data_IF_811756809467
#
_entry.id   IF_811756809467
#
_cell.length_a   1.000
_cell.length_b   1.000
_cell.length_c   1.000
_cell.angle_alpha   90.00
_cell.angle_beta   90.00
_cell.angle_gamma   90.00
#
_symmetry.space_group_name_H-M   'P 1'
#
loop_
_entity.id
_entity.type
_entity.pdbx_description
1 polymer ?
#
# COMPACT_ATOMS: atom_id res chain seq x y z
N UNK A 1 31.06 -19.93 41.19
CA UNK A 1 29.65 -20.60 40.75
C UNK A 1 28.61 -19.71 40.47
N UNK A 2 28.77 -18.67 39.61
CA UNK A 2 27.78 -17.07 39.06
C UNK A 2 26.86 -18.10 37.64
N UNK A 3 25.89 -18.66 37.92
CA UNK A 3 24.77 -18.57 36.84
C UNK A 3 24.24 -17.45 36.82
N UNK A 4 24.82 -16.65 35.45
CA UNK A 4 24.01 -15.46 35.07
C UNK A 4 22.74 -15.44 34.04
N UNK A 5 21.57 -15.36 34.78
CA UNK A 5 20.11 -15.40 33.84
C UNK A 5 20.42 -14.45 32.26
N UNK A 6 20.40 -15.76 31.77
CA UNK A 6 19.98 -14.76 30.46
C UNK A 6 18.89 -13.99 30.07
N UNK A 7 18.44 -12.92 30.55
CA UNK A 7 17.64 -11.84 30.38
C UNK A 7 16.90 -11.95 28.92
N UNK A 8 16.07 -12.81 28.69
CA UNK A 8 15.55 -12.73 26.91
C UNK A 8 14.95 -11.32 26.82
N UNK A 9 16.04 -10.82 25.98
CA UNK A 9 15.59 -9.21 25.32
C UNK A 9 15.06 -9.03 24.46
N UNK A 10 13.64 -8.93 24.36
CA UNK A 10 12.95 -8.82 22.98
C UNK A 10 13.45 -7.80 22.29
N UNK A 11 13.57 -8.51 21.07
CA UNK A 11 13.97 -8.17 19.60
C UNK A 11 13.48 -6.60 19.64
N UNK A 12 14.03 -5.33 19.44
CA UNK A 12 13.28 -3.96 19.38
C UNK A 12 13.28 -3.79 17.89
N UNK A 13 12.24 -4.10 17.75
CA UNK A 13 12.23 -4.15 15.80
C UNK A 13 11.54 -2.49 15.68
N UNK A 14 11.88 -2.33 14.76
CA UNK A 14 11.95 -0.80 14.63
C UNK A 14 12.98 0.07 14.57
N UNK A 15 14.39 -0.32 13.98
CA UNK A 15 15.58 0.27 14.13
C UNK A 15 15.92 1.16 14.96
N UNK A 16 15.65 0.32 16.41
CA UNK A 16 16.29 1.10 17.94
C UNK A 16 15.88 2.24 18.73
N UNK A 17 14.88 2.84 17.51
CA UNK A 17 15.09 4.25 18.18
C UNK A 17 14.37 4.73 19.65
N UNK A 18 14.94 5.34 20.71
CA UNK A 18 14.56 5.98 21.88
C UNK A 18 13.70 6.87 21.85
N UNK A 19 12.58 6.76 22.45
CA UNK A 19 11.02 7.88 22.63
C UNK A 19 11.25 8.72 22.28
N UNK A 20 12.12 9.88 21.98
CA UNK A 20 12.63 11.34 21.59
C UNK A 20 12.59 11.06 20.16
N UNK A 21 13.94 10.02 20.13
CA UNK A 21 14.42 9.74 18.25
C UNK A 21 13.38 9.49 17.65
N UNK A 22 12.29 8.87 18.38
CA UNK A 22 10.92 8.54 17.76
C UNK A 22 10.45 9.56 17.23
N UNK A 23 9.93 10.45 18.15
CA UNK A 23 9.10 11.04 18.49
C UNK A 23 9.41 13.01 17.32
N UNK A 24 10.82 13.21 17.59
CA UNK A 24 11.25 13.81 16.33
C UNK A 24 11.48 12.89 14.87
N UNK A 25 11.87 11.95 14.69
CA UNK A 25 11.59 11.30 12.98
C UNK A 25 10.33 11.42 12.76
N UNK A 26 9.35 10.82 13.74
CA UNK A 26 7.58 11.61 13.10
C UNK A 26 7.53 12.79 12.75
N UNK A 27 7.79 13.54 13.27
CA UNK A 27 7.52 15.01 13.12
C UNK A 27 8.12 15.55 12.04
N UNK A 28 9.48 14.67 11.79
CA UNK A 28 10.91 15.34 10.75
C UNK A 28 9.61 14.55 9.49
N UNK A 29 8.83 13.31 9.31
CA UNK A 29 8.54 12.53 8.47
C UNK A 29 7.13 13.45 8.34
N UNK A 30 6.14 13.93 8.95
CA UNK A 30 5.30 14.49 8.84
C UNK A 30 5.70 16.42 7.95
N UNK A 31 6.31 17.10 8.76
CA UNK A 31 7.18 18.30 8.08
C UNK A 31 7.47 18.25 6.94
N UNK A 32 7.87 17.01 6.06
CA UNK A 32 8.33 16.59 4.69
C UNK A 32 7.46 15.98 3.94
N UNK A 33 5.99 15.49 4.48
CA UNK A 33 5.22 14.98 3.94
C UNK A 33 5.99 13.51 3.68
N UNK A 34 6.68 13.04 4.17
CA UNK A 34 6.98 11.84 4.29
C UNK A 34 6.06 10.72 4.51
N UNK A 35 6.07 9.37 3.84
CA UNK A 35 5.49 8.21 4.73
C UNK A 35 6.08 7.38 5.95
N UNK A 36 5.14 7.22 7.21
CA UNK A 36 3.61 7.03 6.39
C UNK A 36 2.97 8.49 7.25
N UNK A 37 3.53 9.21 7.15
CA UNK A 37 2.55 10.60 7.82
C UNK A 37 2.28 11.66 6.58
N UNK A 38 2.55 11.07 5.52
CA UNK A 38 2.09 12.02 3.91
C UNK A 38 0.78 12.44 3.93
N UNK A 39 0.20 13.64 4.01
CA UNK A 39 -0.80 13.84 4.11
C UNK A 39 -1.01 14.82 5.44
N UNK A 40 -0.42 14.25 6.87
CA UNK A 40 -1.08 14.50 8.29
C UNK A 40 -0.10 16.57 8.00
N UNK A 41 -1.63 17.02 8.82
CA UNK A 41 -0.64 17.87 8.86
C UNK A 41 0.17 18.58 10.18
N UNK A 42 1.82 18.69 10.03
CA UNK A 42 2.58 18.75 10.96
C UNK A 42 2.31 19.25 12.30
N UNK A 43 0.95 20.26 12.16
CA UNK A 43 0.74 20.87 13.68
C UNK A 43 -0.09 19.70 14.28
N UNK A 44 -1.05 19.44 13.69
CA UNK A 44 -1.83 17.91 14.27
C UNK A 44 -0.93 16.65 14.75
N UNK A 45 0.44 16.66 13.84
CA UNK A 45 1.55 14.94 14.31
C UNK A 45 1.93 15.90 16.02
N UNK A 46 2.24 17.59 15.60
CA UNK A 46 3.03 17.83 16.85
C UNK A 46 1.57 17.76 18.22
N UNK A 47 0.38 17.89 18.03
CA UNK A 47 -0.10 17.87 19.15
C UNK A 47 -0.86 16.07 19.17
N UNK A 48 -0.69 15.64 18.61
CA UNK A 48 -0.77 14.21 18.76
C UNK A 48 0.77 13.76 19.92
N UNK A 49 2.05 14.16 19.15
CA UNK A 49 3.46 13.91 19.74
C UNK A 49 3.52 14.41 20.92
N UNK A 50 2.61 15.39 21.94
CA UNK A 50 2.71 15.93 22.96
C UNK A 50 2.11 15.58 23.75
N UNK A 51 1.34 14.11 23.91
CA UNK A 51 0.52 13.71 24.58
C UNK A 51 0.85 12.07 24.37
N UNK A 52 1.98 12.09 24.12
CA UNK A 52 3.13 10.84 24.18
C UNK A 52 4.21 10.72 24.88
N UNK A 53 4.31 10.16 25.88
CA UNK A 53 5.76 9.90 26.94
C UNK A 53 5.78 8.76 27.00
N UNK A 54 5.64 7.83 26.32
CA UNK A 54 5.99 6.28 26.10
C UNK A 54 6.26 5.73 24.55
N UNK A 55 7.25 4.59 24.73
CA UNK A 55 6.79 3.48 23.46
C UNK A 55 5.80 3.19 23.34
N UNK A 56 5.04 2.99 24.22
CA UNK A 56 3.60 2.23 24.06
C UNK A 56 2.81 2.57 23.05
N UNK A 57 2.94 1.21 22.14
CA UNK A 57 1.72 1.21 20.89
C UNK A 57 0.61 1.87 21.09
N UNK A 58 0.05 1.51 22.16
CA UNK A 58 -1.47 1.64 22.69
C UNK A 58 -1.68 3.20 22.73
N UNK A 59 -0.79 4.16 23.54
CA UNK A 59 -0.95 5.36 23.47
C UNK A 59 -0.62 6.23 22.50
N UNK A 60 0.46 5.54 21.62
CA UNK A 60 0.39 6.33 19.77
C UNK A 60 -0.70 6.03 19.76
N UNK A 61 -1.43 5.49 19.67
CA UNK A 61 -2.58 5.69 18.48
C UNK A 61 -3.43 5.81 19.35
N UNK A 62 -3.87 6.07 20.80
CA UNK A 62 -4.79 6.92 21.07
C UNK A 62 -4.34 8.40 21.05
N UNK A 63 -3.19 8.80 21.20
CA UNK A 63 -2.93 10.15 20.80
C UNK A 63 -3.45 10.50 19.55
N UNK A 64 -2.79 9.92 18.72
CA UNK A 64 -3.28 9.84 17.06
C UNK A 64 -4.68 10.01 17.04
N UNK A 65 -5.50 9.28 17.51
CA UNK A 65 -6.76 8.99 17.61
C UNK A 65 -7.34 10.68 18.21
N UNK A 66 -6.99 11.22 19.08
CA UNK A 66 -8.10 12.05 19.52
C UNK A 66 -7.77 13.10 18.84
N UNK A 67 -6.37 13.41 18.38
CA UNK A 67 -6.89 14.34 17.06
C UNK A 67 -7.49 14.24 15.88
N UNK A 68 -7.75 12.79 15.61
CA UNK A 68 -8.33 12.59 14.41
C UNK A 68 -9.89 13.04 14.60
N UNK A 69 -10.11 12.53 15.72
CA UNK A 69 -11.26 12.16 16.00
C UNK A 69 -12.29 14.28 16.48
N UNK A 70 -10.97 15.15 16.99
CA UNK A 70 -11.65 16.41 16.64
C UNK A 70 -12.05 17.01 14.95
N UNK A 71 -10.87 16.44 13.88
CA UNK A 71 -11.10 16.57 12.18
C UNK A 71 -12.38 15.99 11.98
N UNK A 72 -12.64 14.93 12.57
CA UNK A 72 -14.04 14.06 12.53
C UNK A 72 -15.45 14.76 12.78
N UNK A 73 -15.31 15.89 14.15
CA UNK A 73 -16.47 16.26 14.90
C UNK A 73 -16.81 17.60 14.35
N UNK A 74 -15.41 18.12 13.18
CA UNK A 74 -15.22 19.35 12.49
C UNK A 74 -16.50 19.13 11.23
N UNK A 75 -15.39 17.97 10.60
CA UNK A 75 -16.44 17.19 9.33
C UNK A 75 -17.63 17.28 9.51
N UNK A 76 -18.40 16.65 10.57
CA UNK A 76 -19.63 16.27 10.85
C UNK A 76 -20.20 17.63 10.79
N UNK A 77 -19.91 18.46 11.55
CA UNK A 77 -20.30 20.04 11.68
C UNK A 77 -20.77 20.90 10.45
N UNK A 78 -19.76 20.24 9.34
CA UNK A 78 -19.65 20.84 8.10
C UNK A 78 -20.69 20.50 7.08
N UNK A 79 -20.81 19.07 7.18
CA UNK A 79 -21.93 18.39 6.21
C UNK A 79 -22.34 18.94 5.82
N UNK A 80 -23.72 19.80 6.39
CA UNK A 80 -24.68 20.27 5.36
C UNK A 80 -24.33 21.80 4.88
N UNK A 81 -23.16 22.60 5.30
CA UNK A 81 -23.31 23.93 4.97
C UNK A 81 -21.72 24.29 3.94
N UNK A 82 -20.97 23.17 4.20
CA UNK A 82 -19.81 23.30 3.64
C UNK A 82 -19.23 22.19 3.19
N UNK A 83 -19.58 21.29 1.80
CA UNK A 83 -19.65 20.19 1.41
C UNK A 83 -17.63 19.80 1.00
N UNK A 84 -17.28 21.04 0.91
CA UNK A 84 -15.83 20.59 0.31
C UNK A 84 -15.01 21.11 1.79
N UNK A 85 -15.18 22.07 2.47
CA UNK A 85 -14.85 21.53 4.20
C UNK A 85 -14.72 20.52 4.90
N UNK A 86 -16.42 19.71 4.89
CA UNK A 86 -16.41 19.06 5.45
C UNK A 86 -15.48 17.17 4.53
N UNK A 87 -14.98 17.52 3.28
CA UNK A 87 -14.48 16.77 2.61
C UNK A 87 -12.95 16.62 3.18
N UNK A 88 -12.24 18.04 3.27
CA UNK A 88 -11.38 17.91 3.72
C UNK A 88 -11.10 17.40 5.37
N UNK A 89 -11.89 18.25 5.92
CA UNK A 89 -11.75 17.50 7.50
C UNK A 89 -11.61 16.35 7.77
N UNK A 90 -12.95 15.61 7.20
CA UNK A 90 -12.53 13.95 6.69
C UNK A 90 -11.59 13.46 5.99
N UNK A 91 -10.95 13.72 5.49
CA UNK A 91 -9.22 13.38 5.20
C UNK A 91 -8.54 13.88 6.11
N UNK A 92 -8.29 14.77 6.52
CA UNK A 92 -7.59 14.58 8.14
C UNK A 92 -7.47 13.51 8.89
N UNK A 93 -8.59 13.51 9.11
CA UNK A 93 -9.21 12.68 10.16
C UNK A 93 -9.13 11.18 9.57
N UNK A 94 -8.88 11.14 8.60
CA UNK A 94 -8.57 9.93 7.86
C UNK A 94 -7.29 9.11 7.74
N UNK A 95 -6.14 10.15 7.55
CA UNK A 95 -4.93 10.04 7.36
C UNK A 95 -4.75 10.16 9.21
N UNK A 96 -4.64 10.83 10.21
CA UNK A 96 -4.71 10.48 11.66
C UNK A 96 -4.71 9.46 11.69
N UNK A 97 -6.13 8.50 11.64
CA UNK A 97 -6.38 6.98 12.60
C UNK A 97 -5.65 6.37 11.25
N UNK A 98 -5.44 6.49 10.38
CA UNK A 98 -4.76 5.84 8.82
C UNK A 98 -2.88 5.80 10.31
N UNK A 99 -2.94 6.55 10.39
CA UNK A 99 -1.49 6.77 10.96
C UNK A 99 -1.15 6.04 12.77
N UNK A 100 -2.40 6.30 13.20
CA UNK A 100 -2.52 5.58 14.38
C UNK A 100 -2.72 4.34 14.09
N UNK A 101 -3.19 3.33 13.49
CA UNK A 101 -3.14 2.17 13.10
C UNK A 101 -2.23 1.45 13.02
N UNK A 102 -1.07 2.27 12.34
CA UNK A 102 0.02 1.86 11.53
C UNK A 102 1.50 1.23 12.20
N UNK A 103 2.14 0.11 11.72
CA UNK A 103 1.66 -0.22 10.23
C UNK A 103 0.52 -1.47 10.35
N UNK A 104 0.41 -1.93 11.38
CA UNK A 104 -0.53 -3.08 11.47
C UNK A 104 -1.60 -2.97 12.84
N UNK A 105 -2.47 -3.63 12.93
CA UNK A 105 -3.13 -3.49 13.77
C UNK A 105 -3.29 -4.78 15.23
N UNK A 106 -2.06 -4.58 15.77
CA UNK A 106 -1.50 -5.41 16.95
C UNK A 106 -2.03 -5.33 18.08
N UNK A 107 -3.10 -3.84 18.58
CA UNK A 107 -3.35 -3.36 19.46
C UNK A 107 -5.23 -3.08 19.71
N UNK A 108 -5.48 -3.21 20.81
CA UNK A 108 -6.90 -2.68 20.81
C UNK A 108 -7.18 -1.56 20.03
N UNK A 109 -6.28 -0.51 21.24
CA UNK A 109 -6.21 1.44 20.00
C UNK A 109 -6.28 1.36 18.68
N UNK A 110 -5.10 0.62 17.95
CA UNK A 110 -5.17 0.11 16.76
C UNK A 110 -6.10 -0.30 16.09
N UNK A 111 -6.59 -1.25 16.64
CA UNK A 111 -8.09 -2.11 15.95
C UNK A 111 -9.16 -1.25 15.63
N UNK A 112 -9.23 -0.10 16.67
CA UNK A 112 -10.23 1.04 16.99
C UNK A 112 -9.71 1.99 15.79
N UNK A 113 -8.93 2.52 15.72
CA UNK A 113 -8.11 3.08 14.72
C UNK A 113 -8.64 2.80 13.55
N UNK A 114 -8.32 1.36 12.97
CA UNK A 114 -8.33 1.16 11.69
C UNK A 114 -9.97 1.19 11.48
N UNK A 115 -11.10 1.13 12.18
CA UNK A 115 -12.48 0.97 11.96
C UNK A 115 -12.74 2.61 11.61
N UNK A 116 -12.16 3.56 12.58
CA UNK A 116 -12.36 4.75 12.25
C UNK A 116 -11.93 5.21 11.37
N UNK A 117 -10.71 4.77 10.79
CA UNK A 117 -9.87 5.15 9.34
C UNK A 117 -10.96 5.04 8.38
N UNK A 118 -11.58 3.54 8.31
CA UNK A 118 -12.32 3.25 7.66
C UNK A 118 -13.42 3.66 7.22
N UNK A 119 -14.28 4.23 8.33
CA UNK A 119 -15.50 4.69 8.78
C UNK A 119 -15.29 6.59 7.90
N UNK A 120 -14.05 7.14 8.04
CA UNK A 120 -13.77 8.66 7.91
C UNK A 120 -13.98 8.28 6.59
N UNK A 121 -12.92 7.56 6.04
CA UNK A 121 -12.30 7.68 4.42
C UNK A 121 -13.75 7.22 3.27
N UNK A 122 -14.51 6.36 3.65
CA UNK A 122 -16.36 6.53 3.14
C UNK A 122 -16.85 7.46 3.06
N UNK A 123 -16.89 8.36 4.28
CA UNK A 123 -17.58 9.95 4.35
C UNK A 123 -16.84 10.70 3.19
N UNK A 124 -15.69 10.91 3.38
CA UNK A 124 -15.01 11.32 2.51
C UNK A 124 -14.89 10.53 1.14
N UNK A 125 -15.26 9.93 0.65
CA UNK A 125 -15.18 9.09 -0.32
C UNK A 125 -16.85 9.34 -1.01
N UNK A 126 -17.68 9.57 -0.25
CA UNK A 126 -19.42 10.29 -0.83
C UNK A 126 -19.14 11.68 -1.21
N UNK A 127 -18.05 12.13 -0.32
CA UNK A 127 -17.56 13.86 -1.00
C UNK A 127 -17.01 14.43 -2.16
N UNK A 128 -16.05 13.02 -2.69
CA UNK A 128 -15.09 13.25 -3.44
C UNK A 128 -15.72 13.46 -4.80
N UNK A 129 -15.00 14.33 -5.52
CA UNK A 129 -15.95 14.49 -7.17
C UNK A 129 -15.03 13.93 -8.34
N UNK A 130 -15.01 13.01 -9.01
CA UNK A 130 -16.36 12.52 -9.00
C UNK A 130 -16.27 11.62 -7.91
N UNK A 131 -17.62 10.71 -7.27
CA UNK A 131 -17.37 10.40 -5.74
C UNK A 131 -16.87 8.84 -6.21
N UNK A 132 -16.10 8.23 -5.11
CA UNK A 132 -15.47 6.88 -4.61
C UNK A 132 -16.43 6.04 -4.83
N UNK A 133 -16.82 5.07 -5.10
CA UNK A 133 -17.68 3.88 -5.07
C UNK A 133 -17.20 3.17 -4.02
N UNK A 134 -17.79 2.75 -2.67
CA UNK A 134 -17.75 1.20 -2.16
C UNK A 134 -18.42 0.07 -3.32
N UNK A 135 -17.23 -1.10 -3.56
CA UNK A 135 -17.47 -1.98 -3.77
C UNK A 135 -17.92 -3.64 -3.30
N UNK A 136 -18.70 -3.97 -2.97
CA UNK A 136 -18.63 -5.26 -2.02
C UNK A 136 -18.80 -6.38 -2.60
N UNK A 137 -18.16 -7.23 -3.39
CA UNK A 137 -17.90 -8.59 -4.30
C UNK A 137 -17.90 -9.64 -3.45
N UNK A 138 -19.35 -11.10 -3.72
CA UNK A 138 -18.91 -12.10 -3.01
C UNK A 138 -18.43 -13.05 -3.06
N UNK A 139 -17.19 -13.37 -2.19
CA UNK A 139 -16.42 -14.35 -2.35
C UNK A 139 -16.13 -15.16 -1.41
N UNK A 140 -16.15 -16.64 -1.61
CA UNK A 140 -16.10 -17.83 -0.67
C UNK A 140 -16.83 -17.37 0.70
N UNK A 141 -17.84 -17.02 0.44
CA UNK A 141 -18.60 -17.08 2.36
C UNK A 141 -18.30 -15.85 2.63
N UNK A 142 -17.15 -15.06 2.17
CA UNK A 142 -17.13 -13.34 3.03
C UNK A 142 -17.55 -12.40 1.79
N UNK A 143 -16.98 -11.31 2.02
CA UNK A 143 -16.87 -10.15 0.59
C UNK A 143 -15.32 -9.93 0.49
N UNK A 144 -15.14 -9.39 -0.83
CA UNK A 144 -14.21 -8.68 -1.01
C UNK A 144 -14.51 -7.22 -1.20
N UNK A 145 -14.22 -6.32 -0.01
CA UNK A 145 -14.78 -4.62 -0.17
C UNK A 145 -13.42 -3.77 -0.79
N UNK A 146 -13.70 -3.25 -2.01
CA UNK A 146 -13.06 -2.58 -2.95
C UNK A 146 -13.46 -1.14 -2.68
N UNK A 147 -12.46 0.10 -3.45
CA UNK A 147 -13.32 1.18 -3.82
C UNK A 147 -12.58 1.10 -5.28
N UNK A 148 -13.90 1.72 -6.02
CA UNK A 148 -13.72 2.31 -7.27
C UNK A 148 -14.03 3.49 -7.78
N UNK A 149 -13.26 4.18 -7.72
CA UNK A 149 -13.76 5.81 -8.61
C UNK A 149 -13.36 5.58 -10.53
N UNK A 150 -14.90 6.03 -11.42
CA UNK A 150 -14.55 6.36 -12.59
C UNK A 150 -14.24 7.86 -13.06
N UNK A 151 -13.86 7.83 -14.49
CA UNK A 151 -14.05 9.67 -14.87
C UNK A 151 -15.29 10.16 -15.44
N UNK A 152 -15.47 11.14 -14.88
CA UNK A 152 -16.97 11.24 -15.59
C UNK A 152 -17.43 11.45 -16.98
N UNK A 153 -16.37 11.65 -17.75
CA UNK A 153 -16.35 11.57 -19.22
C UNK A 153 -15.98 10.64 -19.91
N UNK A 154 -15.42 9.20 -19.80
CA UNK A 154 -14.89 8.30 -20.16
C UNK A 154 -15.58 7.11 -19.68
N UNK A 155 -16.73 6.70 -20.39
CA UNK A 155 -17.18 5.02 -19.95
C UNK A 155 -17.68 4.68 -21.90
N UNK A 156 -17.50 3.16 -21.99
CA UNK A 156 -16.95 2.38 -20.62
C UNK A 156 -15.28 3.13 -20.17
N UNK A 157 -14.74 3.12 -19.66
CA UNK A 157 -13.08 3.52 -18.58
C UNK A 157 -12.38 2.73 -18.81
N UNK A 158 -11.09 2.66 -19.22
CA UNK A 158 -9.93 2.25 -19.09
C UNK A 158 -9.81 2.24 -17.68
N UNK A 159 -8.81 1.28 -17.19
CA UNK A 159 -8.66 0.83 -15.83
C UNK A 159 -7.06 0.23 -15.27
N UNK A 160 -7.17 1.30 -14.16
CA UNK A 160 -5.87 0.74 -13.48
C UNK A 160 -6.23 0.13 -12.15
N UNK A 161 -6.02 -1.20 -11.30
CA UNK A 161 -6.36 -2.25 -10.07
C UNK A 161 -5.22 -1.97 -9.72
N UNK A 162 -5.19 -1.33 -8.54
CA UNK A 162 -4.16 -1.02 -7.72
C UNK A 162 -4.48 -1.83 -6.40
N UNK A 163 -3.39 -2.59 -6.28
CA UNK A 163 -2.92 -3.15 -4.64
C UNK A 163 -2.30 -2.11 -3.72
N UNK A 164 -3.23 -2.29 -2.68
CA UNK A 164 -2.42 -1.65 -1.48
C UNK A 164 -0.96 -2.13 -0.92
N UNK A 165 -0.12 -1.90 -0.64
CA UNK A 165 1.03 -2.79 0.37
C UNK A 165 1.12 -3.05 1.91
N UNK A 166 2.11 -3.54 2.17
CA UNK A 166 1.78 -4.11 3.62
C UNK A 166 1.33 -3.35 4.61
N UNK A 167 1.82 -2.05 4.77
CA UNK A 167 1.58 -1.13 5.34
C UNK A 167 0.63 -0.21 5.32
N UNK A 168 -0.04 -0.05 3.88
CA UNK A 168 -0.96 0.94 3.19
C UNK A 168 -2.55 0.29 3.32
N UNK A 169 -3.38 0.87 2.93
CA UNK A 169 -4.58 0.36 3.16
C UNK A 169 -5.22 0.56 1.37
N UNK A 170 -6.15 0.03 0.85
CA UNK A 170 -7.20 0.22 -0.05
C UNK A 170 -7.35 1.54 -0.06
N UNK A 171 -7.79 2.21 0.70
CA UNK A 171 -7.89 3.57 1.22
C UNK A 171 -6.97 4.51 0.84
N UNK A 172 -5.70 4.45 0.59
CA UNK A 172 -4.54 5.07 0.54
C UNK A 172 -4.24 5.24 -1.21
N UNK A 173 -4.73 3.78 -1.93
CA UNK A 173 -4.35 3.79 -2.99
C UNK A 173 -5.84 4.30 -3.48
N UNK A 174 -6.72 4.44 -3.55
CA UNK A 174 -8.05 4.90 -3.52
C UNK A 174 -7.39 6.63 -3.62
N UNK A 175 -7.52 6.76 -2.62
CA UNK A 175 -7.23 8.52 -2.03
C UNK A 175 -6.50 9.24 -2.65
N UNK A 176 -5.51 8.63 -3.95
CA UNK A 176 -4.40 8.95 -4.83
C UNK A 176 -5.45 9.12 -6.51
N UNK A 177 -6.61 8.64 -6.17
CA UNK A 177 -7.07 8.35 -7.41
C UNK A 177 -7.35 9.55 -8.57
N UNK A 178 -7.50 10.82 -7.95
CA UNK A 178 -7.32 12.11 -8.90
C UNK A 178 -6.47 11.95 -10.31
N UNK A 179 -5.07 11.77 -9.68
CA UNK A 179 -4.41 11.80 -11.08
C UNK A 179 -4.45 10.92 -11.80
N UNK A 180 -4.95 9.54 -11.40
CA UNK A 180 -5.82 8.37 -12.81
C UNK A 180 -7.02 8.90 -13.10
N UNK A 181 -8.19 9.77 -12.47
CA UNK A 181 -9.19 9.98 -12.62
C UNK A 181 -8.98 11.42 -14.12
N UNK A 182 -7.77 12.33 -13.63
CA UNK A 182 -8.07 13.61 -14.80
C UNK A 182 -7.20 13.17 -15.56
N UNK A 183 -6.40 11.93 -16.10
CA UNK A 183 -5.56 11.64 -17.61
C UNK A 183 -6.80 10.43 -17.77
N UNK A 184 -8.47 10.04 -17.56
CA UNK A 184 -9.90 9.72 -18.40
C UNK A 184 -9.59 8.25 -17.31
N UNK A 185 -8.29 7.99 -16.78
CA UNK A 185 -8.59 6.39 -16.29
C UNK A 185 -9.44 6.16 -15.00
N UNK A 186 -10.16 5.08 -15.25
CA UNK A 186 -10.69 4.94 -13.57
C UNK A 186 -9.62 4.16 -12.36
N UNK A 187 -9.98 3.90 -11.40
CA UNK A 187 -9.01 3.33 -10.45
C UNK A 187 -9.82 2.36 -9.41
N UNK A 188 -9.60 0.98 -9.44
CA UNK A 188 -10.03 0.20 -8.38
C UNK A 188 -8.66 -0.28 -7.88
N UNK A 189 -9.51 0.08 -6.18
CA UNK A 189 -8.77 -0.21 -5.18
C UNK A 189 -8.85 -1.01 -4.11
N UNK A 190 -7.98 -2.30 -4.16
CA UNK A 190 -8.17 -3.67 -3.12
C UNK A 190 -6.86 -3.24 -1.97
N UNK A 191 -6.98 -4.18 -1.56
CA UNK A 191 -6.46 -4.51 -0.10
C UNK A 191 -5.32 -5.61 -0.61
N UNK A 192 -4.32 -5.74 0.12
CA UNK A 192 -3.28 -6.62 0.17
C UNK A 192 -3.44 -7.96 0.96
N UNK A 193 -3.56 -9.08 0.22
CA UNK A 193 -4.42 -10.49 1.24
C UNK A 193 -3.62 -10.49 2.49
N UNK A 194 -4.07 -10.59 3.30
CA UNK A 194 -3.93 -11.02 5.14
C UNK A 194 -3.72 -9.24 5.59
N UNK A 195 -4.11 -8.39 5.18
CA UNK A 195 -4.74 -7.06 5.32
C UNK A 195 -5.64 -5.98 5.64
N UNK A 196 -6.11 -5.30 5.89
CA UNK A 196 -7.33 -4.27 5.69
C UNK A 196 -8.56 -4.75 5.87
N UNK A 197 -9.23 -4.91 5.12
CA UNK A 197 -10.29 -6.13 4.76
C UNK A 197 -10.62 -6.47 3.88
N UNK A 198 -9.66 -7.14 3.36
CA UNK A 198 -9.14 -8.28 2.93
C UNK A 198 -10.02 -10.02 3.71
N UNK A 199 -10.86 -10.66 2.61
CA UNK A 199 -11.20 -12.03 2.99
C UNK A 199 -10.25 -12.75 3.84
N UNK A 200 -9.23 -12.90 3.18
CA UNK A 200 -8.19 -13.75 3.62
C UNK A 200 -7.49 -12.86 4.74
N UNK A 201 -7.74 -14.02 5.98
CA UNK A 201 -7.17 -13.16 6.93
C UNK A 201 -5.40 -13.39 7.01
N UNK A 202 -4.72 -13.84 6.32
CA UNK A 202 -3.55 -14.30 6.10
C UNK A 202 -3.26 -14.42 4.52
N UNK A 203 -1.93 -13.84 3.78
CA UNK A 203 -2.17 -14.04 2.90
C UNK A 203 -1.22 -15.45 2.34
N UNK A 204 -1.58 -16.49 1.34
CA UNK A 204 -1.52 -17.71 1.21
C UNK A 204 -0.73 -17.60 -0.99
N UNK A 205 -0.35 -18.07 -1.04
CA UNK A 205 0.83 -18.47 -2.84
C UNK A 205 -0.87 -18.32 -3.39
N UNK A 206 -2.21 -18.76 -3.34
CA UNK A 206 -3.17 -18.65 -3.79
C UNK A 206 -4.37 -17.87 -3.70
N UNK A 207 -3.53 -16.86 -2.33
CA UNK A 207 -4.66 -15.36 -2.78
C UNK A 207 -4.79 -14.21 -3.77
N UNK A 208 -3.83 -15.12 -5.10
CA UNK A 208 -4.23 -14.13 -6.22
C UNK A 208 -5.97 -14.56 -6.74
N UNK A 209 -6.52 -15.46 -6.27
CA UNK A 209 -7.92 -16.02 -7.05
C UNK A 209 -8.67 -14.50 -6.63
N UNK A 210 -8.48 -14.04 -4.75
CA UNK A 210 -9.20 -12.76 -4.75
C UNK A 210 -9.35 -11.88 -5.72
N UNK A 211 -7.88 -11.63 -6.60
CA UNK A 211 -8.56 -10.35 -7.91
C UNK A 211 -8.49 -10.91 -8.52
N UNK A 212 -8.57 -12.27 -9.42
CA UNK A 212 -9.51 -12.79 -10.13
C UNK A 212 -10.70 -12.64 -10.01
N UNK A 213 -11.48 -13.20 -8.69
CA UNK A 213 -12.61 -12.71 -8.71
C UNK A 213 -13.09 -10.91 -8.78
N UNK A 214 -11.91 -10.38 -8.48
CA UNK A 214 -12.25 -9.20 -8.80
C UNK A 214 -12.13 -8.46 -10.11
N UNK A 215 -11.38 -9.52 -10.61
CA UNK A 215 -11.30 -8.81 -12.37
C UNK A 215 -12.90 -9.61 -13.16
N UNK A 216 -13.15 -10.62 -12.47
CA UNK A 216 -14.68 -11.49 -12.78
C UNK A 216 -16.03 -10.31 -12.75
N UNK A 217 -15.43 -9.59 -11.54
CA UNK A 217 -16.53 -8.88 -11.35
C UNK A 217 -16.58 -7.35 -12.55
N UNK A 218 -14.95 -7.12 -12.17
CA UNK A 218 -14.85 -5.66 -13.34
C UNK A 218 -15.49 -6.16 -14.78
N UNK A 219 -15.05 -7.25 -15.25
CA UNK A 219 -15.56 -7.66 -16.62
C UNK A 219 -17.00 -7.69 -16.67
N UNK A 220 -18.00 -7.58 -16.17
CA UNK A 220 -19.63 -7.72 -15.78
C UNK A 220 -20.09 -6.06 -15.88
N UNK A 221 -19.30 -5.06 -15.71
CA UNK A 221 -19.50 -3.86 -15.30
C UNK A 221 -19.34 -2.70 -17.32
N UNK A 222 -21.01 -2.24 -16.89
CA UNK A 222 -21.08 -1.74 -18.64
C UNK A 222 -19.97 -0.25 -18.56
N UNK A 223 -19.80 -0.15 -17.21
CA UNK A 223 -19.27 1.52 -17.44
C UNK A 223 -17.65 1.47 -16.85
N UNK A 224 -16.77 -0.35 -17.16
CA UNK A 224 -15.38 -0.06 -17.22
C UNK A 224 -15.37 -0.84 -18.25
N UNK A 225 -14.13 -0.62 -18.90
CA UNK A 225 -13.68 -1.27 -20.27
C UNK A 225 -12.46 -2.64 -19.82
N UNK A 226 -13.69 -3.58 -19.74
CA UNK A 226 -12.63 -4.79 -19.20
C UNK A 226 -11.44 -4.88 -20.21
N UNK A 227 -11.21 -4.67 -21.45
CA UNK A 227 -9.89 -4.84 -22.58
C UNK A 227 -8.99 -4.07 -22.12
N UNK A 228 -9.02 -2.86 -21.47
CA UNK A 228 -8.14 -2.13 -21.02
C UNK A 228 -7.85 -1.85 -19.68
N UNK A 229 -7.47 -2.94 -19.20
CA UNK A 229 -7.38 -2.81 -17.37
C UNK A 229 -5.43 -3.39 -17.31
N UNK A 230 -4.44 -2.22 -16.42
CA UNK A 230 -3.59 -2.42 -15.69
C UNK A 230 -3.30 -2.91 -14.58
N UNK A 231 -2.84 -3.82 -14.26
CA UNK A 231 -2.82 -3.90 -12.41
C UNK A 231 -1.42 -3.11 -12.40
N UNK A 232 -1.35 -2.51 -10.94
CA UNK A 232 -0.23 -1.96 -10.69
C UNK A 232 -0.14 -2.17 -8.66
N UNK A 233 0.84 -2.96 -8.58
CA UNK A 233 1.29 -3.56 -6.97
C UNK A 233 2.29 -2.73 -6.44
N UNK A 234 1.99 -1.98 -5.31
CA UNK A 234 3.31 -1.05 -4.86
C UNK A 234 4.12 -1.89 -3.75
N UNK A 235 5.09 -1.89 -3.41
CA UNK A 235 5.82 -2.21 -2.12
C UNK A 235 5.75 -3.95 -2.27
N UNK A 236 5.33 -4.29 -1.35
CA UNK A 236 4.98 -6.13 -1.00
C UNK A 236 3.58 -6.52 -2.31
N UNK A 237 3.15 -5.91 -2.21
CA UNK A 237 1.95 -6.42 -3.56
C UNK A 237 2.43 -5.88 -5.02
N UNK A 238 3.33 -5.68 -5.69
CA UNK A 238 4.42 -5.87 -6.57
C UNK A 238 4.19 -7.07 -6.79
N UNK A 239 5.08 -8.00 -6.24
CA UNK A 239 4.51 -9.36 -5.73
C UNK A 239 3.57 -9.98 -6.85
N UNK A 240 2.14 -9.39 -6.15
CA UNK A 240 0.78 -9.50 -6.93
C UNK A 240 0.93 -9.33 -8.06
N UNK A 241 1.10 -8.17 -8.75
CA UNK A 241 1.35 -7.61 -9.89
C UNK A 241 2.15 -8.23 -10.95
N UNK A 242 3.26 -8.71 -10.34
CA UNK A 242 4.15 -9.63 -11.15
C UNK A 242 3.16 -11.64 -11.36
N UNK A 243 2.77 -11.66 -10.49
CA UNK A 243 2.64 -13.35 -10.81
C UNK A 243 1.23 -12.84 -10.99
N UNK A 244 -0.07 -11.80 -10.80
CA UNK A 244 -1.10 -11.66 -11.87
C UNK A 244 -0.62 -11.40 -13.19
N UNK A 245 0.35 -10.88 -13.91
CA UNK A 245 0.86 -10.61 -15.03
C UNK A 245 0.79 -12.12 -15.94
N UNK A 246 0.89 -13.27 -15.17
CA UNK A 246 1.10 -14.35 -15.84
C UNK A 246 0.03 -15.23 -15.35
N UNK A 247 -0.25 -15.31 -14.30
CA UNK A 247 -2.19 -16.06 -14.26
C UNK A 247 -3.18 -15.10 -14.54
N UNK A 248 -3.33 -14.36 -14.98
CA UNK A 248 -4.22 -13.35 -15.66
C UNK A 248 -3.58 -12.24 -17.19
N UNK A 249 -2.60 -12.98 -17.70
CA UNK A 249 -2.15 -12.16 -18.89
C UNK A 249 -3.31 -12.01 -19.96
N UNK A 250 -4.21 -12.72 -20.42
CA UNK A 250 -5.09 -12.54 -21.37
C UNK A 250 -6.22 -11.22 -20.96
N UNK A 251 -6.26 -11.12 -20.09
CA UNK A 251 -7.30 -9.69 -19.28
C UNK A 251 -6.63 -8.72 -19.03
N UNK A 252 -4.92 -8.95 -18.93
CA UNK A 252 -4.43 -7.80 -18.24
C UNK A 252 -3.63 -7.06 -19.65
N UNK A 253 -3.95 -5.46 -19.74
CA UNK A 253 -2.46 -4.73 -20.87
C UNK A 253 -1.51 -4.85 -20.37
N UNK A 254 -1.31 -4.62 -19.17
CA UNK A 254 0.12 -4.93 -18.50
C UNK A 254 -0.18 -4.70 -17.01
N UNK A 255 0.78 -4.93 -16.51
CA UNK A 255 1.48 -5.03 -15.03
C UNK A 255 2.62 -3.85 -14.47
N UNK A 256 2.60 -2.91 -14.01
CA UNK A 256 3.51 -2.10 -12.89
C UNK A 256 3.68 -2.89 -11.72
N UNK A 257 5.46 -3.27 -11.48
CA UNK A 257 5.86 -3.64 -10.65
C UNK A 257 6.63 -2.95 -9.73
N UNK A 258 6.15 -2.27 -8.92
CA UNK A 258 6.72 -0.95 -7.70
C UNK A 258 7.31 -1.45 -6.97
N UNK A 259 8.43 -1.93 -6.55
CA UNK A 259 9.66 -2.42 -5.68
C UNK A 259 8.78 -3.73 -5.31
N UNK A 260 8.51 -4.65 -5.90
CA UNK A 260 7.97 -6.28 -5.78
C UNK A 260 8.80 -7.15 -5.39
N UNK A 261 8.64 -7.63 -3.98
CA UNK A 261 9.43 -8.88 -3.90
C UNK A 261 9.13 -10.21 -4.72
N UNK A 262 10.25 -10.99 -5.21
CA UNK A 262 9.99 -11.87 -6.30
C UNK A 262 10.58 -13.62 -5.76
N UNK A 263 11.86 -13.50 -5.32
CA UNK A 263 12.58 -14.46 -5.04
C UNK A 263 13.78 -14.38 -3.76
N UNK A 264 14.51 -13.11 -4.27
CA UNK A 264 15.43 -13.10 -2.79
C UNK A 264 14.87 -12.47 -1.64
N UNK A 265 14.48 -11.84 -1.86
CA UNK A 265 13.22 -11.27 -0.74
C UNK A 265 12.83 -12.16 0.20
N UNK A 266 12.49 -13.67 -0.14
CA UNK A 266 11.71 -14.66 0.35
C UNK A 266 12.85 -15.48 1.05
N UNK A 267 14.06 -15.18 1.16
CA UNK A 267 14.98 -15.90 1.37
C UNK A 267 15.51 -15.87 2.71
N UNK A 268 15.73 -16.95 3.88
CA UNK A 268 16.00 -16.12 5.11
C UNK A 268 16.28 -15.31 5.48
N UNK A 269 18.01 -14.67 4.74
CA UNK A 269 19.11 -14.17 5.09
C UNK A 269 18.57 -12.46 4.78
N UNK A 270 17.66 -12.64 3.77
CA UNK A 270 17.60 -11.29 3.47
C UNK A 270 15.87 -10.99 4.32
N UNK A 271 14.97 -12.17 4.57
CA UNK A 271 13.90 -11.23 5.70
C UNK A 271 14.72 -11.13 7.10
N UNK A 272 15.56 -11.29 7.23
CA UNK A 272 16.03 -11.30 8.72
C UNK A 272 16.76 -9.94 8.72
N UNK A 273 17.39 -9.69 7.57
CA UNK A 273 18.40 -8.81 7.93
C UNK A 273 17.42 -7.20 7.38
N UNK A 274 16.80 -7.88 6.40
CA UNK A 274 15.66 -6.38 6.13
C UNK A 274 14.66 -6.10 7.72
N UNK A 275 14.75 -6.45 8.40
CA UNK A 275 14.11 -6.34 10.01
C UNK A 275 14.89 -5.25 10.35
N UNK A 276 16.22 -5.31 10.32
CA UNK A 276 16.98 -4.45 11.08
C UNK A 276 17.51 -2.84 10.49
N UNK A 277 16.67 -2.56 9.38
CA UNK A 277 16.33 -1.51 8.62
C UNK A 277 15.34 -0.30 9.30
N UNK A 278 15.74 0.76 9.07
CA UNK A 278 15.97 1.80 10.04
C UNK A 278 14.50 2.80 9.37
N UNK A 279 14.10 2.26 8.50
CA UNK A 279 12.83 2.47 7.47
C UNK A 279 11.41 2.44 7.85
N UNK A 280 11.15 1.67 8.28
CA UNK A 280 9.81 1.94 9.04
C UNK A 280 9.96 2.19 10.76
N UNK A 281 9.40 2.99 11.04
CA UNK A 281 9.25 3.51 12.36
C UNK A 281 9.38 2.67 13.53
N UNK A 282 8.50 1.49 13.30
CA UNK A 282 8.14 0.87 14.71
C UNK A 282 7.32 -0.89 13.71
N UNK A 283 7.35 -1.79 14.54
CA UNK A 283 6.36 -3.11 14.30
C UNK A 283 6.40 -3.25 13.49
N UNK A 284 7.33 -3.50 12.09
CA UNK A 284 7.78 -3.92 10.85
C UNK A 284 7.95 -5.25 11.03
N UNK A 285 8.51 -6.31 12.01
CA UNK A 285 8.41 -7.62 12.25
C UNK A 285 6.59 -7.85 12.38
N UNK A 286 5.95 -7.23 13.09
CA UNK A 286 4.76 -7.86 13.43
C UNK A 286 3.75 -7.54 12.17
N UNK A 287 4.13 -6.71 11.50
CA UNK A 287 3.16 -6.00 10.41
C UNK A 287 3.49 -7.67 9.25
N UNK A 288 4.16 -8.10 9.14
CA UNK A 288 5.05 -9.14 8.37
C UNK A 288 4.16 -10.62 8.32
N UNK A 289 4.60 -10.58 10.20
CA UNK A 289 3.83 -11.88 10.64
C UNK A 289 2.33 -11.61 10.42
N UNK A 290 1.65 -10.29 10.65
CA UNK A 290 0.35 -10.16 10.63
C UNK A 290 -0.13 -11.13 9.21
N UNK A 291 0.42 -10.19 8.68
CA UNK A 291 0.01 -10.68 7.01
C UNK A 291 0.11 -11.77 6.47
N UNK A 292 1.14 -12.70 7.10
CA UNK A 292 1.37 -14.26 6.84
C UNK A 292 0.64 -14.96 8.17
N UNK A 293 -0.08 -14.43 8.75
CA UNK A 293 -0.42 -15.23 9.98
C UNK A 293 0.15 -16.05 11.00
N UNK A 294 1.84 -15.66 10.94
CA UNK A 294 2.99 -15.98 11.40
C UNK A 294 2.88 -15.29 12.92
N UNK A 295 2.88 -16.28 14.38
CA UNK A 295 3.13 -15.78 15.27
C UNK A 295 4.59 -15.55 15.97
N UNK A 296 5.86 -15.56 15.05
CA UNK A 296 6.90 -14.88 15.05
C UNK A 296 7.54 -15.29 13.74
N UNK A 297 9.54 -15.10 14.09
CA UNK A 297 10.26 -15.36 13.02
C UNK A 297 10.31 -16.12 11.95
N UNK A 298 10.17 -17.77 12.91
CA UNK A 298 10.88 -18.71 12.29
C UNK A 298 9.52 -19.35 11.32
N UNK A 299 8.45 -18.90 11.89
CA UNK A 299 7.01 -19.45 11.35
C UNK A 299 6.87 -18.36 10.28
N UNK A 300 7.48 -16.99 10.38
CA UNK A 300 7.42 -15.58 8.91
C UNK A 300 8.52 -16.24 7.99
N UNK A 301 9.24 -16.85 8.12
CA UNK A 301 10.14 -17.71 7.19
C UNK A 301 10.27 -18.86 6.76
N UNK A 302 9.59 -19.40 7.28
CA UNK A 302 8.73 -20.87 7.05
C UNK A 302 7.49 -20.31 5.89
N UNK A 303 6.33 -19.44 6.47
CA UNK A 303 5.88 -19.30 5.34
C UNK A 303 5.70 -18.33 4.27
N UNK A 304 7.09 -17.42 4.12
CA UNK A 304 7.49 -15.92 3.00
C UNK A 304 8.04 -17.34 2.35
N UNK A 305 8.56 -18.08 2.67
CA UNK A 305 9.42 -18.83 1.34
C UNK A 305 8.93 -19.60 0.23
N UNK A 306 7.45 -20.26 0.16
CA UNK A 306 6.40 -20.28 -0.67
C UNK A 306 6.22 -19.77 -1.76
N UNK A 307 6.17 -18.40 -1.53
CA UNK A 307 6.46 -17.13 -2.37
C UNK A 307 7.07 -16.67 -3.64
N UNK A 308 8.14 -17.51 -3.43
CA UNK A 308 8.79 -17.21 -4.52
C UNK A 308 8.45 -17.79 -5.97
N UNK A 309 8.28 -16.59 -6.78
CA UNK A 309 8.04 -17.03 -8.05
C UNK A 309 9.05 -17.55 -9.04
N UNK A 310 10.41 -17.87 -9.00
CA UNK A 310 11.41 -18.57 -9.24
C UNK A 310 10.92 -20.08 -9.01
N UNK A 311 10.37 -19.95 -7.88
CA UNK A 311 10.87 -22.06 -7.26
C UNK A 311 9.32 -22.04 -7.83
N UNK A 312 8.07 -21.07 -8.13
CA UNK A 312 6.79 -21.47 -8.60
C UNK A 312 7.00 -21.76 -9.83
N UNK A 313 8.37 -21.68 -10.76
CA UNK A 313 8.41 -21.84 -12.30
C UNK A 313 7.23 -20.82 -12.63
N UNK A 314 7.21 -19.60 -12.53
CA UNK A 314 6.20 -18.78 -13.08
C UNK A 314 7.11 -17.74 -14.20
N UNK A 315 8.70 -17.25 -13.71
CA UNK A 315 9.17 -16.37 -14.64
C UNK A 315 9.31 -16.57 -15.65
N UNK A 316 9.45 -17.86 -15.88
CA UNK A 316 9.37 -18.25 -18.09
C UNK A 316 8.10 -18.33 -18.51
N UNK A 317 7.32 -18.05 -17.89
CA UNK A 317 5.74 -18.44 -18.51
C UNK A 317 5.76 -17.13 -19.11
N UNK A 318 4.82 -16.86 -20.51
CA UNK A 318 4.55 -16.21 -21.22
C UNK A 318 3.63 -14.94 -19.97
N UNK A 319 3.72 -13.64 -20.00
CA UNK A 319 3.13 -12.77 -19.02
C UNK A 319 3.01 -11.53 -19.74
N UNK A 320 1.17 -10.94 -19.57
CA UNK A 320 1.54 -9.13 -20.06
C UNK A 320 2.37 -8.49 -19.72
N UNK A 321 2.61 -7.19 -20.34
CA UNK A 321 3.85 -6.68 -20.77
C UNK A 321 4.29 -6.07 -19.12
N UNK A 322 5.32 -5.70 -18.87
CA UNK A 322 5.73 -4.98 -17.62
C UNK A 322 6.49 -4.07 -17.06
N UNK A 323 5.85 -3.28 -16.88
CA UNK A 323 7.39 -1.99 -16.17
C UNK A 323 7.62 -2.80 -14.78
N UNK A 324 8.93 -2.39 -14.35
CA UNK A 324 9.53 -2.41 -13.57
C UNK A 324 10.09 -1.68 -12.75
N UNK A 325 9.89 -0.92 -11.89
CA UNK A 325 10.39 0.39 -11.10
C UNK A 325 10.95 0.15 -9.56
N UNK A 326 11.99 0.19 -9.06
CA UNK A 326 12.42 0.14 -7.79
C UNK A 326 14.09 1.11 -8.11
N UNK A 327 14.44 1.39 -6.66
CA UNK A 327 15.81 2.09 -6.46
C UNK A 327 17.14 1.08 -5.95
N UNK A 328 18.38 1.45 -6.50
CA UNK A 328 19.13 0.34 -6.67
C UNK A 328 19.69 -0.14 -4.83
N UNK A 329 19.63 1.27 -4.04
CA UNK A 329 19.44 1.31 -2.78
C UNK A 329 18.54 0.77 -1.99
N UNK A 330 17.19 -0.14 -2.43
CA UNK A 330 16.27 -0.28 -1.39
C UNK A 330 16.82 -1.31 -0.59
N UNK A 331 16.54 -0.94 1.05
CA UNK A 331 16.31 -1.62 2.16
C UNK A 331 15.78 -2.53 2.46
N UNK A 332 14.34 -2.67 1.87
CA UNK A 332 13.18 -3.80 2.21
C UNK A 332 13.15 -4.61 0.95
N UNK A 333 13.37 -4.57 -0.37
CA UNK A 333 13.13 -5.39 -1.49
C UNK A 333 14.45 -4.82 -1.85
N UNK A 334 15.35 -6.46 -2.31
CA UNK A 334 16.46 -6.48 -2.82
C UNK A 334 16.58 -6.13 -4.48
N UNK A 335 16.96 -5.22 -5.14
CA UNK A 335 16.88 -4.82 -6.16
C UNK A 335 17.64 -6.44 -7.22
N UNK A 336 17.58 -6.85 -6.56
CA UNK A 336 18.53 -8.88 -6.94
C UNK A 336 17.15 -8.82 -7.90
N UNK A 337 15.79 -8.86 -7.30
CA UNK A 337 14.72 -9.15 -7.62
C UNK A 337 14.19 -8.81 -8.48
N UNK A 338 14.05 -7.41 -9.10
CA UNK A 338 14.17 -6.78 -10.12
C UNK A 338 14.58 -7.19 -11.34
N UNK A 339 16.20 -7.58 -11.05
CA UNK A 339 17.42 -8.10 -12.01
C UNK A 339 16.50 -9.23 -12.56
N UNK A 340 16.23 -10.06 -11.74
CA UNK A 340 15.66 -11.55 -11.61
C UNK A 340 14.45 -11.64 -13.00
N UNK A 341 13.77 -10.77 -12.71
CA UNK A 341 12.75 -10.20 -13.49
C UNK A 341 12.91 -10.38 -15.27
N UNK A 342 14.00 -9.51 -14.97
CA UNK A 342 14.61 -8.63 -16.33
C UNK A 342 15.50 -10.18 -17.09
N UNK A 343 16.04 -10.77 -16.11
CA UNK A 343 16.99 -12.04 -17.02
C UNK A 343 15.48 -13.52 -17.26
N UNK A 344 14.57 -13.03 -17.00
CA UNK A 344 13.37 -14.49 -17.21
C UNK A 344 12.45 -13.62 -18.29
N UNK A 345 11.72 -14.80 -18.39
CA UNK A 345 10.05 -14.75 -20.18
C UNK A 345 10.32 -13.88 -21.01
N UNK A 346 9.11 -13.13 -21.02
CA UNK A 346 9.03 -12.03 -22.08
C UNK A 346 9.90 -10.51 -21.58
N UNK A 347 10.29 -9.88 -22.88
CA UNK A 347 11.09 -8.74 -22.63
C UNK A 347 10.39 -7.45 -21.66
N UNK A 348 10.82 -6.70 -20.86
CA UNK A 348 10.44 -5.77 -19.75
C UNK A 348 10.72 -4.66 -19.89
N UNK A 349 10.09 -3.36 -19.47
CA UNK A 349 10.52 -2.62 -19.49
C UNK A 349 10.67 -1.68 -17.77
N UNK A 350 12.25 -1.22 -17.51
CA UNK A 350 12.55 -1.20 -16.03
C UNK A 350 12.75 0.74 -15.99
N UNK A 351 12.55 1.09 -14.81
CA UNK A 351 13.52 2.36 -14.21
C UNK A 351 13.82 2.15 -13.15
N UNK A 352 15.22 2.26 -12.77
CA UNK A 352 15.87 1.57 -11.65
C UNK A 352 16.71 3.35 -11.17
N UNK A 353 16.44 3.94 -10.17
CA UNK A 353 17.09 5.01 -9.54
C UNK A 353 18.05 4.69 -8.83
N UNK A 354 19.13 5.06 -9.01
CA UNK A 354 20.93 4.30 -8.94
C UNK A 354 20.83 5.54 -7.16
N UNK A 355 20.17 6.46 -7.18
CA UNK A 355 20.62 6.68 -5.86
C UNK A 355 18.93 6.44 -4.96
N UNK A 356 18.14 6.00 -5.46
CA UNK A 356 16.51 5.27 -5.09
C UNK A 356 16.46 4.75 -3.68
N UNK A 357 15.96 4.39 -2.87
CA UNK A 357 15.41 3.77 -1.61
C UNK A 357 14.82 2.86 -2.56
N UNK A 358 13.61 2.68 -1.40
CA UNK A 358 12.28 1.46 -1.53
C UNK A 358 11.64 2.33 -2.52
N UNK A 359 10.79 1.57 -3.37
CA UNK A 359 10.11 2.03 -4.49
C UNK A 359 10.73 3.35 -5.56
N UNK A 360 12.26 3.55 -5.36
CA UNK A 360 13.05 4.19 -6.43
C UNK A 360 13.24 5.89 -5.68
N UNK A 361 12.56 5.56 -4.46
CA UNK A 361 12.41 7.10 -3.77
C UNK A 361 13.40 7.94 -3.14
N UNK A 362 13.81 9.13 -3.69
CA UNK A 362 14.93 10.07 -3.39
C UNK A 362 14.36 11.21 -3.11
N UNK A 363 15.34 12.25 -2.70
CA UNK A 363 14.91 13.44 -2.43
C UNK A 363 14.58 14.61 -3.51
N UNK A 364 15.37 13.79 -5.21
CA UNK A 364 14.67 14.43 -6.06
C UNK A 364 14.09 13.36 -7.32
N UNK A 365 13.35 12.64 -6.43
CA UNK A 365 12.63 11.29 -6.81
C UNK A 365 11.65 11.07 -6.17
N UNK A 366 10.70 11.97 -5.27
CA UNK A 366 9.82 11.85 -4.56
C UNK A 366 8.32 10.85 -4.88
N UNK A 367 8.07 10.10 -4.79
CA UNK A 367 6.50 9.13 -4.92
C UNK A 367 5.86 9.50 -5.90
N UNK A 368 5.44 10.99 -6.28
CA UNK A 368 4.71 11.97 -6.83
C UNK A 368 5.33 12.25 -7.88
N UNK A 369 6.82 12.22 -8.03
CA UNK A 369 7.10 12.50 -9.52
C UNK A 369 7.15 11.48 -10.55
N UNK A 370 7.35 10.22 -9.78
CA UNK A 370 7.91 8.59 -10.20
C UNK A 370 6.45 8.36 -10.57
N UNK A 371 5.26 8.19 -10.13
CA UNK A 371 4.36 8.37 -10.49
C UNK A 371 3.67 9.17 -11.57
N UNK A 372 4.06 10.44 -11.66
CA UNK A 372 3.77 11.53 -12.91
C UNK A 372 4.67 11.04 -14.20
N UNK A 373 6.08 11.27 -13.81
CA UNK A 373 6.73 11.08 -14.53
C UNK A 373 7.38 9.74 -15.43
N UNK A 374 7.41 8.89 -14.70
CA UNK A 374 7.60 7.09 -14.77
C UNK A 374 6.21 6.33 -15.20
N UNK A 375 5.25 5.74 -14.06
CA UNK A 375 4.19 5.23 -14.17
C UNK A 375 3.16 5.86 -14.88
N UNK A 376 3.04 6.87 -15.16
CA UNK A 376 1.46 7.34 -15.58
C UNK A 376 1.92 7.41 -17.28
N UNK A 377 3.03 7.86 -17.59
CA UNK A 377 3.64 7.29 -19.33
C UNK A 377 2.81 6.45 -19.53
N UNK A 378 3.89 5.76 -18.87
CA UNK A 378 3.53 3.63 -19.24
C UNK A 378 2.19 3.61 -19.28
N UNK A 379 1.38 3.12 -18.17
CA UNK A 379 0.27 3.35 -18.07
C UNK A 379 -0.88 3.99 -19.35
N UNK A 380 -1.01 4.95 -19.43
CA UNK A 380 -1.58 5.47 -20.59
C UNK A 380 -1.31 5.06 -21.84
N UNK A 381 -0.12 4.90 -22.21
CA UNK A 381 0.35 4.44 -23.78
C UNK A 381 -0.20 2.51 -23.77
N UNK A 382 -0.27 2.13 -22.36
CA UNK A 382 -0.30 0.57 -22.49
C UNK A 382 -1.93 0.48 -22.50
N UNK A 383 -2.95 1.70 -22.04
CA UNK A 383 -4.05 1.54 -22.46
C UNK A 383 -5.00 2.47 -23.32
N UNK A 384 -3.52 2.70 -24.26
CA UNK A 384 -4.06 3.43 -25.60
C UNK A 384 -4.70 4.77 -25.62
N UNK A 385 -4.16 5.71 -24.18
CA UNK A 385 -4.68 6.96 -24.05
C UNK A 385 -3.51 7.94 -24.52
N UNK A 386 -4.09 8.21 -25.70
CA UNK A 386 -3.10 9.40 -25.91
C UNK A 386 -2.63 10.79 -25.26
N UNK A 387 -1.95 11.10 -24.71
CA UNK A 387 -1.47 12.11 -23.77
C UNK A 387 -1.66 12.99 -24.64
N UNK A 388 -2.87 14.09 -24.23
CA UNK A 388 -3.27 15.19 -24.79
C UNK A 388 -2.11 16.14 -24.05
N UNK A 389 -0.59 16.27 -24.62
CA UNK A 389 0.18 17.45 -24.28
C UNK A 389 -0.29 18.50 -23.64
N UNK A 390 0.01 19.54 -22.69
CA UNK A 390 -0.39 20.65 -22.85
C UNK A 390 0.42 21.72 -23.20
N UNK A 391 -0.32 22.32 -24.04
CA UNK A 391 -0.21 23.23 -24.90
C UNK A 391 0.96 24.21 -24.41
#
# INVERSE_FOLDING_TARGET
MNSKSVDGGALVTGGGRGHDQLKQEVQRRSDRNMPPLGGVAPEDARAALSRVTSLDREQWALAFSSVADQHRERAQALETRDRAGAAKEYWQAWRLFHFARWPTENTPAKRLAKQRAVEAFRQYATLATPPIEVVRIPFEGREIVAYLRLPANARPAPLVFGIAGLDSRKEDVAAHSDGYVGNGLGLFAIDLPGTGESPHAAAEIHSDRIFSAALDYLGKRPDVDAGRIVVQGRSWSGYWAAKLAVTERARLRGAVVHGGPIHHYFQPQWLTTSLATGEYLYDYQEAKCAMHGASGLDELLAKARPFSLLELGLLDQPSAPMLLVNGARDSQIPIADLYLLLEHGDAKEAWVNPQGGHMGRSPHWPSSAIAEKVLMPWITRRLGLTRQLPA
#
